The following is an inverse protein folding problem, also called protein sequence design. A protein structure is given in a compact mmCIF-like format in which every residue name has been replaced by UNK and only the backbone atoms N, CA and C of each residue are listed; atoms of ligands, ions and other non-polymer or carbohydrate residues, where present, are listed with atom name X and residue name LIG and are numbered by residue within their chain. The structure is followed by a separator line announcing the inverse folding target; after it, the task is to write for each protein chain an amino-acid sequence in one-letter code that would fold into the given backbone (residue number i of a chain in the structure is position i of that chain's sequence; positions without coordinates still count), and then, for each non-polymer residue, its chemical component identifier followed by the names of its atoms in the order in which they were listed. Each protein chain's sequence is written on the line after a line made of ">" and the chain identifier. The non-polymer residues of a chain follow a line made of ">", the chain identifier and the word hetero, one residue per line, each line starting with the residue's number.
data_IF_850560416563
#
_entry.id   IF_850560416563
#
_cell.length_a   1.000
_cell.length_b   1.000
_cell.length_c   1.000
_cell.angle_alpha   90.00
_cell.angle_beta   90.00
_cell.angle_gamma   90.00
#
_symmetry.space_group_name_H-M   'P 1'
#
loop_
_entity.id
_entity.type
_entity.pdbx_description
1 polymer ?
#
# COMPACT_ATOMS: atom_id res chain seq x y z
N UNK A 1 -66.39 33.37 -80.00
CA UNK A 1 -64.78 32.18 -80.38
C UNK A 1 -63.87 33.36 -80.43
N UNK A 2 -62.85 32.91 -80.04
CA UNK A 2 -61.71 31.66 -79.52
C UNK A 2 -61.19 31.74 -78.58
N UNK A 3 -60.63 31.26 -77.51
CA UNK A 3 -59.95 30.94 -76.63
C UNK A 3 -58.52 31.58 -76.48
N UNK A 4 -58.29 32.62 -75.50
CA UNK A 4 -56.84 32.43 -74.77
C UNK A 4 -56.50 31.41 -74.20
N UNK A 5 -55.82 30.60 -74.86
CA UNK A 5 -54.72 29.46 -73.95
C UNK A 5 -53.82 30.24 -73.03
N UNK A 6 -53.84 30.63 -71.82
CA UNK A 6 -52.91 30.80 -70.89
C UNK A 6 -51.79 29.38 -70.55
N UNK A 7 -50.55 29.38 -71.46
CA UNK A 7 -49.88 28.28 -71.23
C UNK A 7 -49.24 28.53 -69.90
N UNK A 8 -49.18 27.61 -68.48
CA UNK A 8 -48.80 28.22 -67.65
C UNK A 8 -47.38 27.83 -67.71
N UNK A 9 -46.10 28.56 -68.01
CA UNK A 9 -45.15 28.10 -67.93
C UNK A 9 -44.96 28.27 -66.36
N UNK A 10 -45.05 27.11 -65.74
CA UNK A 10 -44.34 27.02 -64.26
C UNK A 10 -43.04 27.41 -64.62
N UNK A 11 -42.28 28.12 -64.06
CA UNK A 11 -40.37 27.80 -63.52
C UNK A 11 -39.82 26.83 -62.96
N UNK A 12 -39.26 26.36 -63.50
CA UNK A 12 -38.51 25.02 -63.38
C UNK A 12 -37.91 25.58 -62.09
N UNK A 13 -37.99 25.67 -60.95
CA UNK A 13 -36.96 26.23 -60.25
C UNK A 13 -35.89 25.14 -60.26
N UNK A 14 -34.32 25.89 -60.32
CA UNK A 14 -33.22 25.38 -60.70
C UNK A 14 -32.71 23.96 -59.67
N UNK A 15 -32.11 22.90 -59.97
CA UNK A 15 -31.96 22.08 -59.09
C UNK A 15 -31.16 22.69 -57.73
N UNK A 16 -31.71 22.17 -56.45
CA UNK A 16 -30.98 22.86 -55.42
C UNK A 16 -29.37 22.53 -55.74
N UNK A 17 -28.38 23.49 -55.67
CA UNK A 17 -27.18 23.19 -55.54
C UNK A 17 -26.77 23.10 -53.95
N UNK A 18 -26.48 21.94 -53.68
CA UNK A 18 -25.72 21.73 -52.60
C UNK A 18 -24.57 22.94 -52.37
N UNK A 19 -24.38 23.64 -51.20
CA UNK A 19 -23.19 24.42 -51.06
C UNK A 19 -22.64 23.56 -50.14
N UNK A 20 -21.21 23.84 -50.14
CA UNK A 20 -19.91 23.65 -49.46
C UNK A 20 -20.37 23.82 -47.85
N UNK A 21 -20.96 24.43 -47.74
CA UNK A 21 -21.50 24.40 -46.00
C UNK A 21 -22.79 23.17 -46.00
N UNK A 22 -23.34 23.17 -46.39
CA UNK A 22 -24.38 21.66 -46.30
C UNK A 22 -23.52 20.44 -46.90
N UNK A 23 -23.01 20.54 -47.50
CA UNK A 23 -21.91 18.97 -47.47
C UNK A 23 -21.01 19.07 -45.61
N UNK A 24 -20.59 20.18 -45.48
CA UNK A 24 -20.03 19.90 -44.32
C UNK A 24 -21.11 19.26 -43.25
N UNK A 25 -21.93 19.96 -42.89
CA UNK A 25 -23.10 19.73 -42.41
C UNK A 25 -23.72 18.35 -42.32
N UNK A 26 -23.63 18.48 -43.86
CA UNK A 26 -23.93 16.16 -43.57
C UNK A 26 -22.98 15.63 -42.95
N UNK A 27 -21.73 15.34 -43.83
CA UNK A 27 -20.58 14.95 -42.88
C UNK A 27 -20.52 15.21 -41.52
N UNK A 28 -20.84 16.17 -41.12
CA UNK A 28 -20.35 15.63 -39.92
C UNK A 28 -21.96 15.53 -38.74
N UNK A 29 -23.41 15.44 -39.66
CA UNK A 29 -24.24 14.47 -39.00
C UNK A 29 -23.87 13.00 -38.94
N UNK A 30 -23.20 12.48 -40.22
CA UNK A 30 -22.76 11.41 -40.81
C UNK A 30 -22.10 10.85 -39.41
N UNK A 31 -21.14 11.25 -39.28
CA UNK A 31 -19.76 11.13 -38.39
C UNK A 31 -20.51 10.99 -36.72
N UNK A 32 -21.24 11.90 -36.69
CA UNK A 32 -21.93 11.76 -35.02
C UNK A 32 -22.88 10.03 -35.03
N UNK A 33 -23.61 10.00 -36.32
CA UNK A 33 -24.46 8.77 -36.48
C UNK A 33 -23.42 7.71 -36.44
N UNK A 34 -22.34 7.50 -36.97
CA UNK A 34 -21.17 6.29 -37.11
C UNK A 34 -20.96 6.21 -35.64
N UNK A 35 -20.63 7.24 -34.82
CA UNK A 35 -19.70 7.62 -33.42
C UNK A 35 -20.98 6.98 -32.50
N UNK A 36 -22.31 7.08 -32.30
CA UNK A 36 -23.54 6.51 -31.97
C UNK A 36 -23.18 5.42 -32.00
N UNK A 37 -23.48 4.87 -32.95
CA UNK A 37 -24.03 3.33 -33.63
C UNK A 37 -22.51 2.74 -33.53
N UNK A 38 -21.30 3.21 -32.89
CA UNK A 38 -20.01 2.26 -32.53
C UNK A 38 -20.48 2.11 -30.94
N UNK A 39 -21.09 3.05 -29.92
CA UNK A 39 -20.70 3.02 -28.85
C UNK A 39 -22.14 2.05 -27.97
N UNK A 40 -23.20 1.92 -29.20
CA UNK A 40 -24.42 1.05 -29.11
C UNK A 40 -23.83 -0.21 -29.39
N UNK A 41 -22.93 -0.28 -30.01
CA UNK A 41 -22.42 -1.98 -30.91
C UNK A 41 -21.19 -2.57 -29.91
N UNK A 42 -20.73 -1.08 -28.69
CA UNK A 42 -19.71 -1.90 -27.69
C UNK A 42 -20.74 -2.13 -26.09
N UNK A 43 -22.07 -1.17 -26.34
CA UNK A 43 -22.77 -1.56 -25.05
C UNK A 43 -23.65 -2.83 -25.20
N UNK A 44 -24.04 -3.65 -26.59
CA UNK A 44 -24.25 -4.93 -26.92
C UNK A 44 -23.64 -5.61 -26.75
N UNK A 45 -21.98 -5.79 -27.05
CA UNK A 45 -21.03 -6.52 -27.23
C UNK A 45 -19.75 -5.55 -26.13
N UNK A 46 -19.74 -5.86 -24.96
CA UNK A 46 -18.85 -5.39 -24.12
C UNK A 46 -17.36 -6.30 -24.17
N UNK A 47 -17.44 -7.41 -24.58
CA UNK A 47 -16.39 -7.89 -24.82
C UNK A 47 -15.80 -8.45 -26.25
N UNK A 48 -15.93 -7.13 -27.29
CA UNK A 48 -15.77 -7.10 -28.49
C UNK A 48 -14.44 -6.72 -28.60
N UNK A 49 -13.50 -6.56 -29.40
CA UNK A 49 -11.85 -6.84 -30.43
C UNK A 49 -12.33 -5.16 -30.46
N UNK A 50 -13.22 -4.16 -30.58
CA UNK A 50 -13.22 -3.15 -31.13
C UNK A 50 -13.44 -2.44 -29.67
N UNK A 51 -13.72 -2.85 -28.53
CA UNK A 51 -13.90 -2.31 -27.26
C UNK A 51 -12.71 -2.13 -26.70
N UNK A 52 -11.42 -0.79 -26.76
CA UNK A 52 -10.74 -1.16 -26.28
C UNK A 52 -10.80 -1.29 -24.57
N UNK A 53 -12.18 -1.10 -23.74
CA UNK A 53 -12.22 -1.43 -22.12
C UNK A 53 -12.44 -3.04 -21.85
N UNK A 54 -12.55 -3.53 -22.72
CA UNK A 54 -13.24 -4.96 -22.87
C UNK A 54 -12.76 -5.34 -21.24
N UNK A 55 -13.70 -5.97 -20.36
CA UNK A 55 -13.44 -6.03 -18.60
C UNK A 55 -12.84 -7.35 -18.50
N UNK A 56 -13.25 -8.24 -19.41
CA UNK A 56 -12.19 -9.26 -19.49
C UNK A 56 -10.68 -9.18 -20.29
N UNK A 57 -10.25 -8.51 -21.10
CA UNK A 57 -8.84 -7.70 -20.94
C UNK A 57 -8.42 -7.19 -19.54
N UNK A 58 -9.12 -6.07 -18.67
CA UNK A 58 -9.13 -5.78 -17.71
C UNK A 58 -8.75 -6.27 -16.78
N UNK A 59 -9.56 -7.70 -16.88
CA UNK A 59 -9.23 -8.65 -15.45
C UNK A 59 -8.44 -9.00 -14.65
N UNK A 60 -7.36 -8.15 -13.66
CA UNK A 60 -6.53 -8.70 -13.00
C UNK A 60 -7.24 -10.04 -12.32
N UNK A 61 -5.65 -11.16 -12.19
CA UNK A 61 -6.10 -12.36 -12.31
C UNK A 61 -6.78 -12.22 -10.76
N UNK A 62 -7.75 -12.85 -10.08
CA UNK A 62 -8.67 -13.11 -8.95
C UNK A 62 -7.85 -14.20 -8.51
N UNK A 63 -6.92 -14.51 -7.48
CA UNK A 63 -6.63 -15.34 -6.67
C UNK A 63 -7.90 -16.13 -6.09
N UNK A 64 -8.18 -17.13 -6.61
CA UNK A 64 -9.21 -17.94 -6.15
C UNK A 64 -8.48 -19.10 -4.83
N UNK A 65 -8.88 -18.50 -3.74
CA UNK A 65 -7.77 -19.50 -2.60
C UNK A 65 -8.55 -20.55 -2.24
N UNK A 66 -7.53 -21.56 -3.15
CA UNK A 66 -7.77 -22.74 -2.85
C UNK A 66 -8.09 -22.86 -1.25
N UNK A 67 -8.76 -23.61 -0.59
CA UNK A 67 -8.81 -24.00 0.63
C UNK A 67 -8.28 -24.93 1.12
N UNK A 68 -7.01 -25.13 1.66
CA UNK A 68 -6.07 -25.85 2.45
C UNK A 68 -6.50 -26.85 3.38
N UNK A 69 -7.03 -27.87 2.71
CA UNK A 69 -7.44 -29.32 3.62
C UNK A 69 -6.08 -29.78 4.43
N UNK A 70 -6.12 -29.94 5.80
CA UNK A 70 -5.11 -30.53 6.58
C UNK A 70 -5.49 -32.10 6.23
N UNK A 71 -4.18 -32.58 6.29
CA UNK A 71 -4.13 -34.00 5.77
C UNK A 71 -4.73 -34.70 7.30
N UNK A 72 -5.41 -35.81 7.15
CA UNK A 72 -5.89 -36.28 8.24
C UNK A 72 -4.76 -37.47 8.67
N UNK A 73 -4.72 -37.86 10.02
CA UNK A 73 -4.52 -39.10 10.56
C UNK A 73 -3.62 -38.52 11.64
N UNK A 74 -4.03 -38.29 13.03
CA UNK A 74 -2.85 -38.29 14.11
C UNK A 74 -3.28 -39.99 14.58
N UNK A 75 -2.55 -40.99 14.56
CA UNK A 75 -2.51 -42.23 15.47
C UNK A 75 -1.62 -41.70 16.20
N UNK A 76 -1.71 -42.23 17.57
CA UNK A 76 -1.01 -42.06 18.75
C UNK A 76 -0.29 -43.68 18.77
N UNK A 77 0.52 -43.46 18.90
CA UNK A 77 1.52 -45.00 19.28
C UNK A 77 1.53 -44.92 21.01
N UNK A 78 0.75 -45.26 21.64
CA UNK A 78 1.10 -46.06 22.88
C UNK A 78 2.51 -46.85 23.19
N UNK A 79 3.17 -46.07 24.02
CA UNK A 79 4.32 -46.39 24.55
C UNK A 79 4.79 -47.99 25.17
N UNK A 80 5.82 -48.27 25.09
CA UNK A 80 6.87 -49.27 26.72
C UNK A 80 7.63 -48.53 26.76
N UNK A 81 8.22 -48.13 27.99
CA UNK A 81 9.06 -47.39 28.41
C UNK A 81 9.45 -48.75 29.39
N UNK A 82 10.17 -49.28 29.08
CA UNK A 82 11.54 -50.19 30.04
C UNK A 82 12.58 -49.41 30.44
N UNK A 83 11.64 -49.48 32.01
CA UNK A 83 12.91 -49.08 32.92
C UNK A 83 14.33 -49.55 33.58
N UNK A 84 15.11 -49.69 32.76
CA UNK A 84 16.72 -50.30 33.16
C UNK A 84 17.10 -49.71 33.97
N UNK A 85 17.62 -50.22 35.33
CA UNK A 85 18.45 -48.93 35.93
C UNK A 85 19.77 -49.05 35.70
N UNK A 86 19.91 -47.97 34.56
CA UNK A 86 21.70 -47.58 34.37
C UNK A 86 22.24 -47.05 35.82
N UNK A 87 23.35 -47.72 36.09
CA UNK A 87 24.65 -47.15 37.20
C UNK A 87 24.68 -45.66 36.46
N UNK A 88 24.64 -44.69 37.35
CA UNK A 88 24.89 -43.28 36.58
C UNK A 88 26.41 -43.12 37.66
N UNK A 89 27.41 -43.06 36.82
CA UNK A 89 28.77 -42.60 37.25
C UNK A 89 28.72 -41.16 38.41
N UNK A 90 28.67 -40.85 39.19
CA UNK A 90 29.08 -39.84 39.79
C UNK A 90 30.62 -38.81 38.96
N UNK A 91 30.27 -37.67 38.39
CA UNK A 91 31.36 -36.99 37.99
C UNK A 91 32.68 -37.20 39.05
N UNK A 92 34.04 -37.48 38.90
CA UNK A 92 34.80 -37.25 39.40
C UNK A 92 35.33 -35.85 39.26
N UNK A 93 35.60 -34.91 40.28
CA UNK A 93 36.33 -33.30 40.19
C UNK A 93 37.25 -33.44 39.42
N UNK A 94 37.08 -32.82 37.98
CA UNK A 94 38.44 -32.60 37.10
C UNK A 94 38.80 -31.13 37.59
N UNK A 95 39.39 -30.99 37.78
CA UNK A 95 40.96 -29.47 37.84
C UNK A 95 40.44 -28.94 36.88
N UNK A 96 40.18 -27.39 36.61
CA UNK A 96 40.23 -26.04 35.45
C UNK A 96 41.42 -26.24 35.20
N UNK A 97 41.49 -26.14 33.66
CA UNK A 97 42.72 -25.97 33.22
C UNK A 97 43.33 -24.25 33.77
N UNK A 98 44.68 -24.10 34.18
CA UNK A 98 44.99 -22.54 34.69
C UNK A 98 45.66 -22.07 33.06
N UNK A 99 45.10 -20.89 32.77
CA UNK A 99 46.10 -20.28 31.63
C UNK A 99 47.10 -19.90 31.53
N UNK A 100 48.00 -20.92 31.29
CA UNK A 100 49.46 -20.71 31.30
C UNK A 100 49.54 -19.38 29.86
N UNK A 101 49.74 -17.76 29.95
CA UNK A 101 49.98 -17.38 28.94
C UNK A 101 51.33 -17.26 28.25
N UNK A 102 51.27 -17.93 27.22
CA UNK A 102 52.77 -18.32 26.36
C UNK A 102 52.64 -17.47 25.21
N UNK A 103 53.21 -16.04 25.25
CA UNK A 103 53.96 -15.04 24.59
C UNK A 103 54.70 -15.82 23.76
N UNK A 104 54.01 -15.78 22.80
CA UNK A 104 55.63 -16.21 21.14
C UNK A 104 55.22 -15.35 19.98
N UNK A 105 55.29 -13.82 20.07
CA UNK A 105 55.39 -13.06 19.15
C UNK A 105 56.11 -11.99 19.69
N UNK A 106 57.05 -11.78 18.87
CA UNK A 106 58.35 -10.30 19.47
C UNK A 106 57.32 -9.15 18.55
N UNK A 107 56.94 -8.20 19.86
CA UNK A 107 56.41 -6.71 18.75
C UNK A 107 57.08 -6.13 18.09
N UNK A 108 56.23 -6.40 16.86
CA UNK A 108 56.75 -5.69 15.55
C UNK A 108 56.37 -4.29 15.55
N UNK A 109 56.53 -3.55 15.36
CA UNK A 109 56.46 -1.88 15.09
C UNK A 109 55.05 -2.07 13.75
N UNK A 110 54.10 -2.02 14.22
CA UNK A 110 53.74 -2.02 13.31
C UNK A 110 52.47 -0.70 13.83
N UNK A 111 52.65 0.11 12.14
CA UNK A 111 52.04 1.35 11.89
C UNK A 111 50.59 1.09 12.66
N UNK A 112 50.69 2.12 13.85
CA UNK A 112 49.05 1.96 14.19
C UNK A 112 47.93 2.62 13.03
N UNK A 113 46.87 1.75 12.16
CA UNK A 113 45.91 2.22 11.74
C UNK A 113 44.95 3.19 12.40
N UNK A 114 45.74 4.45 12.20
CA UNK A 114 45.03 5.83 12.31
C UNK A 114 42.96 5.27 12.41
N UNK A 115 42.85 5.63 13.50
CA UNK A 115 41.48 5.78 14.16
C UNK A 115 40.76 6.26 13.64
N UNK A 116 40.44 6.69 11.90
CA UNK A 116 39.84 8.01 11.56
C UNK A 116 38.89 7.48 10.07
N UNK A 117 38.58 6.18 11.12
CA UNK A 117 36.80 6.14 10.71
C UNK A 117 36.46 7.28 11.12
N UNK A 118 36.79 8.42 10.83
CA UNK A 118 35.45 9.29 10.93
C UNK A 118 34.34 8.59 10.75
N UNK A 119 33.16 8.22 11.28
CA UNK A 119 31.80 8.07 11.01
C UNK A 119 31.26 8.73 9.74
N UNK A 120 31.05 7.90 8.74
CA UNK A 120 30.69 8.93 7.79
C UNK A 120 29.51 9.23 8.51
N UNK A 121 28.66 10.26 8.36
CA UNK A 121 27.52 10.86 8.59
C UNK A 121 26.17 9.39 7.75
N UNK A 122 25.73 8.64 8.95
CA UNK A 122 24.89 7.54 8.09
C UNK A 122 24.02 8.71 7.81
N UNK A 123 23.76 9.14 6.30
CA UNK A 123 22.96 9.63 5.38
C UNK A 123 21.43 9.99 6.51
N UNK A 124 21.65 11.18 6.83
CA UNK A 124 19.96 11.02 7.92
C UNK A 124 18.99 11.02 6.72
N UNK A 125 18.19 10.19 7.30
CA UNK A 125 16.87 9.87 6.59
C UNK A 125 16.34 10.84 6.10
N UNK A 126 15.64 10.99 4.90
CA UNK A 126 15.42 12.26 4.37
C UNK A 126 13.89 12.75 4.98
N UNK A 127 13.46 12.02 5.70
CA UNK A 127 12.31 12.04 6.62
C UNK A 127 12.71 11.88 8.09
N UNK A 128 11.95 12.76 8.93
CA UNK A 128 12.08 12.32 10.41
C UNK A 128 10.02 12.19 10.61
N UNK A 129 9.85 11.44 12.10
CA UNK A 129 8.70 11.04 12.36
C UNK A 129 8.76 11.13 13.89
N UNK A 130 7.08 11.65 13.82
CA UNK A 130 6.90 11.53 15.35
C UNK A 130 5.23 10.87 15.99
N UNK A 131 5.29 9.93 16.75
CA UNK A 131 3.90 9.64 16.57
C UNK A 131 3.31 10.47 17.91
N UNK A 132 1.94 10.45 18.02
CA UNK A 132 0.96 10.95 19.56
C UNK A 132 0.07 9.64 19.40
N UNK A 133 -0.77 10.03 20.68
CA UNK A 133 -1.93 8.84 20.85
C UNK A 133 -3.25 9.87 21.48
N UNK A 134 -4.02 9.61 20.43
CA UNK A 134 -5.60 10.62 20.86
C UNK A 134 -6.68 9.40 20.93
N UNK A 135 -8.02 9.99 21.27
CA UNK A 135 -8.97 9.60 20.87
C UNK A 135 -9.02 9.03 19.59
N UNK A 136 -9.76 8.00 19.44
CA UNK A 136 -10.05 7.94 17.65
C UNK A 136 -11.43 8.63 17.66
N UNK A 137 -12.05 9.06 18.63
CA UNK A 137 -13.91 9.66 17.90
C UNK A 137 -13.79 11.08 17.76
N UNK A 138 -12.65 11.76 17.42
CA UNK A 138 -11.93 12.65 17.27
C UNK A 138 -12.33 12.89 16.32
N UNK A 139 -11.87 11.90 15.18
CA UNK A 139 -12.26 11.49 13.66
C UNK A 139 -12.94 10.30 13.47
N UNK A 140 -13.41 9.45 13.98
CA UNK A 140 -14.09 8.48 13.94
C UNK A 140 -15.01 8.37 14.88
N UNK A 141 -16.35 9.61 14.90
CA UNK A 141 -17.29 9.55 15.98
C UNK A 141 -18.33 8.31 16.37
N UNK A 142 -18.27 7.97 15.03
CA UNK A 142 -19.08 6.40 15.15
C UNK A 142 -18.66 5.29 15.60
N UNK A 143 -17.36 5.21 15.42
CA UNK A 143 -16.62 4.18 16.31
C UNK A 143 -16.66 4.12 17.30
N UNK A 144 -16.39 4.54 18.47
CA UNK A 144 -16.56 4.66 19.70
C UNK A 144 -15.16 4.13 20.36
N UNK A 145 -15.48 3.10 21.29
CA UNK A 145 -14.17 2.25 21.96
C UNK A 145 -14.14 0.84 20.73
N UNK A 146 -14.65 0.63 19.74
CA UNK A 146 -14.79 -0.64 18.77
C UNK A 146 -14.03 -0.33 17.93
N UNK A 147 -13.01 0.56 17.74
CA UNK A 147 -12.11 0.94 16.71
C UNK A 147 -10.19 1.26 17.80
N UNK A 148 -9.31 0.34 16.74
CA UNK A 148 -7.85 0.91 16.84
C UNK A 148 -7.44 1.36 15.40
N UNK A 149 -6.52 1.96 15.13
CA UNK A 149 -5.66 2.67 14.16
C UNK A 149 -4.80 3.10 13.96
N UNK A 150 -3.61 3.20 12.98
CA UNK A 150 -2.72 4.28 13.39
C UNK A 150 -2.81 5.04 11.34
N UNK A 151 -3.04 6.41 11.97
CA UNK A 151 -3.10 7.56 11.08
C UNK A 151 -1.92 8.39 10.88
N UNK A 152 -2.16 9.18 10.08
CA UNK A 152 -1.00 10.46 10.07
C UNK A 152 -1.04 10.89 8.91
N UNK A 153 -0.26 12.14 8.91
CA UNK A 153 0.40 12.94 7.95
C UNK A 153 1.91 13.05 7.22
N UNK A 154 2.50 13.44 5.83
CA UNK A 154 3.23 13.65 5.44
C UNK A 154 3.42 15.33 4.81
N UNK A 155 4.79 15.84 5.74
CA UNK A 155 4.34 17.06 5.03
C UNK A 155 6.15 17.05 4.57
N UNK A 156 6.30 18.66 4.09
CA UNK A 156 7.97 18.89 3.44
C UNK A 156 8.38 20.28 4.58
N UNK A 157 9.51 19.96 3.87
CA UNK A 157 10.36 21.56 4.82
C UNK A 157 9.22 22.34 5.34
N UNK A 158 8.77 23.34 4.43
CA UNK A 158 7.87 24.32 4.31
C UNK A 158 6.13 23.66 5.23
N UNK A 159 6.10 22.59 5.56
CA UNK A 159 4.79 22.15 6.07
C UNK A 159 3.61 21.80 5.02
N UNK A 160 3.80 21.87 3.90
CA UNK A 160 2.98 21.47 2.96
C UNK A 160 3.34 19.89 2.64
N UNK A 161 1.34 19.54 2.51
CA UNK A 161 1.13 18.36 2.00
C UNK A 161 2.06 17.49 1.66
N UNK A 162 2.57 16.19 1.54
CA UNK A 162 2.92 15.09 0.55
C UNK A 162 1.78 14.24 -0.02
N UNK A 163 1.73 14.37 -1.27
CA UNK A 163 0.55 13.34 -1.70
C UNK A 163 1.81 12.30 -2.29
N UNK A 164 1.01 10.64 -2.54
CA UNK A 164 1.39 10.27 -3.02
C UNK A 164 2.79 9.63 -2.47
N UNK A 165 2.94 9.52 -1.39
CA UNK A 165 4.03 8.34 -0.74
C UNK A 165 3.76 7.32 0.00
N UNK A 166 3.90 6.42 -0.07
CA UNK A 166 3.91 5.22 0.39
C UNK A 166 4.12 4.77 1.65
N UNK A 167 3.34 4.45 2.52
CA UNK A 167 3.47 4.52 3.62
C UNK A 167 3.12 2.57 4.30
N UNK A 168 4.02 2.42 4.59
CA UNK A 168 3.80 0.81 5.40
C UNK A 168 4.15 0.77 6.88
N UNK A 169 3.33 -0.38 7.16
CA UNK A 169 2.91 -0.66 8.82
C UNK A 169 3.12 -2.14 8.73
N UNK A 170 4.28 -2.33 9.20
CA UNK A 170 5.15 -3.44 9.82
C UNK A 170 5.01 -4.38 10.93
N UNK A 171 5.24 -5.01 11.29
CA UNK A 171 4.76 -5.77 12.73
C UNK A 171 4.17 -6.93 13.25
N UNK A 172 3.70 -7.37 14.57
CA UNK A 172 2.90 -8.12 15.35
C UNK A 172 1.78 -7.43 15.68
N UNK A 173 0.57 -7.68 15.64
CA UNK A 173 -0.72 -6.84 16.19
C UNK A 173 -1.80 -8.44 16.42
N UNK A 174 -2.10 -7.97 17.67
CA UNK A 174 -2.94 -9.53 18.01
C UNK A 174 -2.91 -10.52 17.58
N UNK A 175 -1.15 -11.02 18.08
CA UNK A 175 -0.18 -11.98 17.73
C UNK A 175 -0.25 -12.52 16.00
N UNK A 176 -0.81 -11.56 15.36
CA UNK A 176 -1.05 -12.21 13.80
C UNK A 176 0.30 -10.89 12.94
N UNK A 177 0.75 -11.41 11.92
CA UNK A 177 1.97 -10.39 10.95
C UNK A 177 0.56 -9.25 10.52
N UNK A 178 1.27 -8.22 10.56
CA UNK A 178 0.80 -6.97 10.12
C UNK A 178 1.99 -6.56 8.75
N UNK A 179 1.29 -6.17 7.72
CA UNK A 179 2.53 -5.89 6.58
C UNK A 179 1.62 -5.04 5.48
N UNK A 180 0.81 -4.26 6.07
CA UNK A 180 0.32 -3.00 5.18
C UNK A 180 0.55 -1.99 4.51
N UNK A 181 0.32 -1.89 3.27
CA UNK A 181 1.33 -0.22 2.25
C UNK A 181 -0.56 0.56 1.87
N UNK A 182 0.11 1.90 2.32
CA UNK A 182 -0.79 2.84 2.35
C UNK A 182 -0.43 3.70 1.47
N UNK A 183 -1.15 4.66 1.21
CA UNK A 183 -0.18 5.91 0.48
C UNK A 183 -1.15 7.01 0.88
N UNK A 184 -0.15 8.11 1.20
CA UNK A 184 -0.77 9.64 1.68
C UNK A 184 -1.32 10.53 0.15
N UNK A 185 -2.56 10.74 1.58
CA UNK A 185 -3.75 11.54 0.48
C UNK A 185 -5.05 10.94 0.04
N UNK A 186 -4.85 9.22 0.83
CA UNK A 186 -6.31 8.80 0.83
C UNK A 186 -6.98 8.69 1.57
N UNK A 187 -7.16 9.16 2.71
CA UNK A 187 -7.36 9.59 4.00
C UNK A 187 -7.88 10.96 4.28
N UNK A 188 -8.42 11.50 3.26
CA UNK A 188 -8.70 13.45 3.98
C UNK A 188 -9.10 13.44 5.50
N UNK A 189 -9.74 12.50 6.27
CA UNK A 189 -9.96 12.94 7.09
C UNK A 189 -9.02 13.64 8.19
N UNK A 190 -7.54 13.41 7.95
CA UNK A 190 -6.40 13.33 9.18
C UNK A 190 -5.70 14.98 8.12
N UNK A 191 -6.07 15.48 6.55
CA UNK A 191 -5.70 16.49 6.38
C UNK A 191 -5.34 15.39 5.09
N UNK A 192 -5.06 16.36 3.76
CA UNK A 192 -4.75 16.83 2.54
C UNK A 192 -3.90 15.35 1.96
N UNK A 193 -2.60 15.38 2.96
CA UNK A 193 -1.72 14.45 2.46
C UNK A 193 -1.97 13.26 3.81
N UNK A 194 -2.90 12.72 4.39
CA UNK A 194 -3.42 12.00 5.36
C UNK A 194 -3.79 10.63 4.68
N UNK A 195 -3.47 9.83 5.77
CA UNK A 195 -3.15 8.18 5.68
C UNK A 195 -3.73 7.77 6.78
N UNK A 196 -4.13 6.24 6.68
CA UNK A 196 -4.71 5.43 7.77
C UNK A 196 -4.75 4.07 7.81
N UNK A 197 -4.36 3.32 8.83
CA UNK A 197 -4.17 1.59 8.80
C UNK A 197 -5.41 1.80 9.62
N UNK A 198 -6.31 0.82 9.57
CA UNK A 198 -7.18 0.14 10.56
C UNK A 198 -6.66 -1.09 11.35
N UNK A 199 -6.71 -1.19 12.79
CA UNK A 199 -5.93 -2.34 13.34
C UNK A 199 -6.87 -3.49 13.62
N UNK A 200 -8.27 -2.76 14.29
CA UNK A 200 -8.88 -3.73 14.64
C UNK A 200 -10.14 -3.39 15.22
N UNK A 201 -11.34 -3.73 15.94
CA UNK A 201 -12.50 -3.50 16.27
C UNK A 201 -12.37 -3.56 17.80
N UNK A 202 -11.36 -3.54 18.39
CA UNK A 202 -11.19 -3.60 19.59
C UNK A 202 -9.38 -2.86 20.24
N UNK A 203 -9.66 -2.18 20.62
CA UNK A 203 -8.59 -1.81 21.49
C UNK A 203 -7.39 -2.36 22.31
N UNK A 204 -6.64 -2.74 21.91
CA UNK A 204 -5.82 -3.94 22.32
C UNK A 204 -3.94 -3.24 22.55
N UNK A 205 -3.39 -3.38 23.92
CA UNK A 205 -2.12 -2.94 24.44
C UNK A 205 -1.36 -3.41 23.60
N UNK A 206 -0.21 -3.44 22.52
CA UNK A 206 0.84 -3.27 22.19
C UNK A 206 2.33 -2.80 22.42
N UNK A 207 3.05 -3.11 22.95
CA UNK A 207 4.73 -2.69 23.16
C UNK A 207 5.54 -2.73 22.24
N UNK A 208 5.67 -1.98 21.03
CA UNK A 208 7.36 -2.37 20.79
C UNK A 208 7.25 -3.27 19.45
N UNK A 209 6.27 -3.74 19.10
CA UNK A 209 5.49 -4.73 18.25
C UNK A 209 5.02 -4.13 16.45
N UNK A 210 4.94 -2.93 16.56
CA UNK A 210 4.33 -2.23 15.25
C UNK A 210 5.76 -1.01 15.01
N UNK A 211 5.46 -1.08 13.85
CA UNK A 211 6.44 -0.08 12.90
C UNK A 211 6.02 0.29 11.86
N UNK A 212 5.85 1.90 11.46
CA UNK A 212 5.71 2.04 10.76
C UNK A 212 6.93 2.92 9.89
N UNK A 213 7.04 2.70 8.72
CA UNK A 213 8.01 3.81 7.53
C UNK A 213 7.54 4.09 6.75
N UNK A 214 7.87 5.41 5.95
CA UNK A 214 7.24 5.39 4.19
C UNK A 214 8.71 5.31 3.54
N UNK A 215 8.24 5.16 2.58
CA UNK A 215 8.85 4.72 0.99
C UNK A 215 9.14 5.20 -0.14
N UNK A 216 9.86 5.34 -1.07
CA UNK A 216 9.54 5.81 -2.60
C UNK A 216 9.39 5.16 -3.33
N UNK A 217 8.69 5.38 -4.08
CA UNK A 217 8.21 4.54 -5.68
C UNK A 217 8.81 3.67 -5.85
N UNK A 218 9.97 3.30 -5.64
CA UNK A 218 11.30 1.82 -5.34
C UNK A 218 10.97 1.05 -4.58
N UNK A 219 10.47 1.36 -3.59
CA UNK A 219 9.78 0.61 -2.38
C UNK A 219 11.06 0.82 -1.04
N UNK A 220 12.07 1.99 -1.51
CA UNK A 220 13.23 1.87 -0.40
C UNK A 220 12.69 3.02 0.57
N UNK A 221 12.96 2.81 1.78
CA UNK A 221 12.85 3.58 2.91
C UNK A 221 13.02 5.39 2.91
N UNK A 222 12.25 5.86 2.77
CA UNK A 222 12.65 7.59 2.97
C UNK A 222 12.84 8.31 4.48
N UNK A 223 12.05 7.34 5.25
CA UNK A 223 12.13 7.56 6.86
C UNK A 223 13.07 6.23 7.52
N UNK A 224 13.57 6.67 8.67
CA UNK A 224 14.08 5.26 9.99
C UNK A 224 12.72 5.05 10.06
N UNK A 225 12.32 3.57 10.48
CA UNK A 225 11.77 2.90 11.23
C UNK A 225 11.09 3.82 12.75
N UNK A 226 9.78 3.87 12.71
CA UNK A 226 9.28 4.53 14.10
C UNK A 226 8.13 3.50 14.62
N UNK A 227 8.96 2.86 16.00
CA UNK A 227 8.12 1.70 16.65
C UNK A 227 6.92 2.73 16.90
N UNK A 228 6.15 1.90 17.22
CA UNK A 228 4.89 2.58 17.40
C UNK A 228 4.61 1.44 18.96
N UNK A 229 3.33 2.24 19.65
CA UNK A 229 2.77 1.62 20.59
C UNK A 229 1.22 1.49 20.48
N UNK A 230 0.65 0.26 21.29
CA UNK A 230 -1.28 0.84 20.94
C UNK A 230 -1.32 0.35 22.41
N UNK A 231 -2.78 1.07 22.68
CA UNK A 231 -3.07 0.69 24.26
C UNK A 231 -4.67 0.65 23.96
N UNK A 232 -4.79 -0.33 25.03
CA UNK A 232 -6.21 -0.83 25.70
C UNK A 232 -7.40 0.87 25.94
N UNK A 233 -6.49 1.77 26.37
CA UNK A 233 -7.30 2.48 26.34
C UNK A 233 -8.08 3.22 25.32
N UNK A 234 -9.21 3.35 25.53
CA UNK A 234 -10.04 4.50 24.42
C UNK A 234 -9.50 5.44 24.09
N UNK A 235 -8.84 6.14 25.24
CA UNK A 235 -8.73 8.02 25.31
C UNK A 235 -7.74 7.99 24.27
N UNK A 236 -6.90 7.08 23.84
CA UNK A 236 -5.57 6.39 22.91
C UNK A 236 -5.78 5.25 22.36
N UNK A 237 -6.56 4.78 21.14
CA UNK A 237 -6.84 3.91 20.80
C UNK A 237 -6.56 4.70 19.18
N UNK A 238 -6.23 5.91 19.01
CA UNK A 238 -5.56 6.14 17.49
C UNK A 238 -4.08 6.54 17.68
N UNK A 239 -3.28 6.20 17.23
CA UNK A 239 -2.05 6.41 16.75
C UNK A 239 -1.86 7.67 15.45
N UNK A 240 -1.55 8.92 16.39
CA UNK A 240 -1.19 9.72 15.22
C UNK A 240 0.52 10.30 14.75
N UNK A 241 0.61 9.73 13.36
CA UNK A 241 1.92 10.06 13.05
C UNK A 241 1.82 11.04 11.95
N UNK A 242 3.14 12.03 12.37
CA UNK A 242 3.17 12.89 11.52
C UNK A 242 5.30 12.72 11.28
N UNK A 243 5.24 12.29 9.61
CA UNK A 243 6.82 12.50 9.10
C UNK A 243 6.75 13.92 8.26
N UNK A 244 7.78 14.43 8.71
CA UNK A 244 8.44 16.01 8.20
C UNK A 244 10.10 15.72 6.94
N UNK A 245 10.07 16.02 6.12
CA UNK A 245 11.64 16.03 5.36
C UNK A 245 12.06 17.04 6.08
N UNK A 246 13.81 16.35 5.96
CA UNK A 246 14.56 16.95 7.42
C UNK A 246 15.39 17.84 5.83
N UNK A 247 15.28 18.90 5.84
CA UNK A 247 15.74 19.75 5.27
C UNK A 247 15.57 19.67 3.22
#
# INVERSE_FOLDING_TARGET
>A
MSRYDYDDLQPSNPPAKIDMWDMMSILFLLITLCIGAYFIAVFVSPDASYNPFAPSRNALPTATITEIKPPATWTATLVEMTSTPTLTLVPTFTLEPSPTLVSLITPTDTPVPTNTASATPTPKAPFSGSATYIDSTIIHPEAACNWQGVAGTIVDTNNADMLGITVRLSGFYNAKSKNELTVSGIAPAYGKSGFEFFLGTVPLASDGLLTIQILDQAGLPLSGPITINTYADCSKNLVLVKFKKNR
#
